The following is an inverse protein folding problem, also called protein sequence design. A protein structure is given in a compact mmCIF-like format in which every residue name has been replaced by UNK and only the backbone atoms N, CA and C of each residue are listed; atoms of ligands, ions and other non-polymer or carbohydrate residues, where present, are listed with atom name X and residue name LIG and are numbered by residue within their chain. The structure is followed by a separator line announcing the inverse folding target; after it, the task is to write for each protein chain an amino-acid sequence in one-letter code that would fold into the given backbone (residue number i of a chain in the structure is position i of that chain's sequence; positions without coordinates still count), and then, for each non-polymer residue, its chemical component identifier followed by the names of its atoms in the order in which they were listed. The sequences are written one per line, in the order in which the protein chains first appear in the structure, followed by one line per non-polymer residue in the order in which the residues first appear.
data_IF_345780153322
#
_entry.id   IF_345780153322
#
_cell.length_a   1.000
_cell.length_b   1.000
_cell.length_c   1.000
_cell.angle_alpha   90.00
_cell.angle_beta   90.00
_cell.angle_gamma   90.00
#
_symmetry.space_group_name_H-M   'P 1'
#
loop_
_entity.id
_entity.type
_entity.pdbx_description
1 polymer ?
#
# COMPACT_ATOMS: atom_id res chain seq x y z
N UNK A 1 -12.71 -2.25 -68.80
CA UNK A 1 -11.64 -1.16 -68.83
C UNK A 1 -11.84 -0.10 -67.96
N UNK A 2 -13.07 0.61 -68.07
CA UNK A 2 -13.31 1.98 -67.50
C UNK A 2 -13.88 2.23 -66.25
N UNK A 3 -13.80 0.87 -65.45
CA UNK A 3 -14.23 0.81 -64.16
C UNK A 3 -12.89 0.73 -63.46
N UNK A 4 -11.54 -0.33 -64.08
CA UNK A 4 -10.32 0.18 -63.05
C UNK A 4 -9.59 1.68 -63.15
N UNK A 5 -9.94 2.42 -64.48
CA UNK A 5 -9.52 3.57 -64.49
C UNK A 5 -9.66 4.21 -62.98
N UNK A 6 -11.08 4.46 -62.84
CA UNK A 6 -12.01 5.09 -62.16
C UNK A 6 -11.72 4.70 -60.18
N UNK A 7 -11.09 3.61 -60.71
CA UNK A 7 -11.31 2.78 -58.91
C UNK A 7 -9.22 3.10 -58.52
N UNK A 8 -8.61 3.45 -59.88
CA UNK A 8 -7.25 3.70 -59.77
C UNK A 8 -6.90 5.18 -59.53
N UNK A 9 -7.66 6.28 -60.32
CA UNK A 9 -7.83 7.79 -59.67
C UNK A 9 -8.25 8.15 -58.27
N UNK A 10 -9.24 7.66 -57.94
CA UNK A 10 -9.31 7.28 -56.42
C UNK A 10 -8.98 6.62 -55.37
N UNK A 11 -7.40 5.71 -56.14
CA UNK A 11 -6.49 5.27 -55.32
C UNK A 11 -5.53 6.15 -55.13
N UNK A 12 -5.47 7.09 -56.13
CA UNK A 12 -4.33 8.18 -56.39
C UNK A 12 -4.60 9.11 -55.55
N UNK A 13 -5.59 9.81 -55.28
CA UNK A 13 -6.49 10.88 -54.53
C UNK A 13 -5.92 10.58 -52.97
N UNK A 14 -6.24 9.22 -52.97
CA UNK A 14 -6.57 8.72 -51.54
C UNK A 14 -4.97 9.04 -50.97
N UNK A 15 -4.13 8.88 -51.56
CA UNK A 15 -2.79 8.57 -50.90
C UNK A 15 -1.81 9.71 -50.76
N UNK A 16 -2.20 10.71 -51.67
CA UNK A 16 -2.24 12.31 -51.25
C UNK A 16 -2.53 12.69 -50.11
N UNK A 17 -3.79 12.41 -49.80
CA UNK A 17 -4.41 12.76 -49.01
C UNK A 17 -3.87 12.41 -47.26
N UNK A 18 -3.66 11.02 -47.57
CA UNK A 18 -3.26 9.67 -46.42
C UNK A 18 -2.04 10.47 -46.30
N UNK A 19 -0.68 11.27 -47.19
CA UNK A 19 0.54 12.12 -46.88
C UNK A 19 0.21 12.59 -45.82
N UNK A 20 -0.76 14.15 -46.29
CA UNK A 20 -1.37 14.94 -45.73
C UNK A 20 -1.22 14.92 -44.23
N UNK A 21 -2.57 13.99 -43.83
CA UNK A 21 -2.60 13.22 -42.53
C UNK A 21 -1.39 12.70 -41.88
N UNK A 22 -0.48 11.89 -42.42
CA UNK A 22 0.38 11.20 -42.22
C UNK A 22 1.58 12.86 -41.74
N UNK A 23 1.86 13.47 -42.16
CA UNK A 23 2.51 15.01 -42.00
C UNK A 23 2.45 15.36 -41.03
N UNK A 24 0.88 15.80 -41.18
CA UNK A 24 -0.10 16.13 -39.74
C UNK A 24 0.22 15.80 -38.31
N UNK A 25 -0.01 14.48 -38.48
CA UNK A 25 0.13 13.70 -37.06
C UNK A 25 1.23 13.22 -36.41
N UNK A 26 2.30 12.78 -37.85
CA UNK A 26 3.83 12.46 -37.08
C UNK A 26 4.94 13.21 -38.10
N UNK A 27 5.13 14.47 -37.81
CA UNK A 27 6.07 15.39 -38.55
C UNK A 27 7.37 15.08 -38.57
N UNK A 28 7.93 13.81 -38.10
CA UNK A 28 8.91 13.30 -38.53
C UNK A 28 9.41 11.87 -38.81
N UNK A 29 8.09 11.32 -39.80
CA UNK A 29 7.72 10.36 -40.14
C UNK A 29 8.56 10.49 -41.81
N UNK A 30 9.46 9.49 -42.18
CA UNK A 30 9.54 8.97 -43.40
C UNK A 30 9.06 7.79 -43.87
N UNK A 31 8.21 7.89 -45.15
CA UNK A 31 7.94 6.69 -45.76
C UNK A 31 9.02 6.09 -46.67
N UNK A 32 9.26 4.65 -46.07
CA UNK A 32 9.80 3.53 -47.29
C UNK A 32 9.30 3.53 -47.97
N UNK A 33 10.55 3.09 -49.28
CA UNK A 33 10.19 3.54 -50.44
C UNK A 33 9.56 2.16 -50.91
N UNK A 34 8.71 1.10 -50.30
CA UNK A 34 7.87 0.47 -50.51
C UNK A 34 6.57 0.51 -49.99
N UNK A 35 6.08 1.28 -49.10
CA UNK A 35 5.18 1.30 -48.68
C UNK A 35 4.35 2.71 -49.31
N UNK A 36 3.17 2.33 -49.31
CA UNK A 36 1.55 3.41 -49.60
C UNK A 36 1.44 4.16 -48.06
N UNK A 37 0.97 5.31 -48.04
CA UNK A 37 0.95 6.34 -46.99
C UNK A 37 0.03 5.92 -46.19
N UNK A 38 -1.06 5.61 -47.00
CA UNK A 38 -1.89 4.69 -45.99
C UNK A 38 -1.43 3.34 -44.55
N UNK A 39 -0.50 2.55 -45.45
CA UNK A 39 0.48 1.89 -44.78
C UNK A 39 1.02 2.01 -43.44
N UNK A 40 2.03 3.00 -43.90
CA UNK A 40 2.81 3.84 -43.53
C UNK A 40 2.12 4.53 -41.73
N UNK A 41 0.54 5.09 -42.22
CA UNK A 41 0.21 5.30 -40.81
C UNK A 41 -0.84 4.45 -40.25
N UNK A 42 -1.32 3.07 -40.44
CA UNK A 42 -1.04 2.15 -39.97
C UNK A 42 -0.26 2.13 -38.67
N UNK A 43 1.24 1.62 -39.55
CA UNK A 43 2.35 1.27 -38.82
C UNK A 43 2.65 2.29 -37.57
N UNK A 44 2.68 3.56 -37.66
CA UNK A 44 2.43 4.41 -36.75
C UNK A 44 1.68 4.76 -36.03
N UNK A 45 0.24 4.46 -36.24
CA UNK A 45 -1.03 4.18 -35.04
C UNK A 45 -0.36 2.95 -34.25
N UNK A 46 0.05 1.41 -34.90
CA UNK A 46 0.24 0.71 -33.82
C UNK A 46 1.58 0.99 -33.16
N UNK A 47 2.60 1.66 -33.64
CA UNK A 47 3.61 1.77 -32.80
C UNK A 47 3.27 2.99 -32.01
N UNK A 48 2.73 3.88 -32.37
CA UNK A 48 2.33 5.16 -31.05
C UNK A 48 1.43 4.00 -29.99
N UNK A 49 0.19 3.31 -30.50
CA UNK A 49 -0.67 2.78 -29.27
C UNK A 49 0.43 1.46 -28.29
N UNK A 50 1.46 0.90 -29.37
CA UNK A 50 2.47 0.31 -27.91
C UNK A 50 3.18 0.55 -26.98
N UNK A 51 3.85 2.54 -27.36
CA UNK A 51 4.33 3.28 -27.01
C UNK A 51 3.72 3.28 -25.79
N UNK A 52 2.31 3.81 -26.03
CA UNK A 52 1.01 4.44 -25.26
C UNK A 52 1.10 3.29 -23.74
N UNK A 53 0.94 2.08 -24.52
CA UNK A 53 0.61 0.82 -23.44
C UNK A 53 1.88 1.10 -22.74
N UNK A 54 2.95 0.61 -23.41
CA UNK A 54 4.05 0.79 -22.36
C UNK A 54 4.53 1.88 -21.23
N UNK A 55 3.90 3.29 -21.55
CA UNK A 55 4.07 4.35 -20.94
C UNK A 55 3.44 3.91 -19.59
N UNK A 56 1.66 3.38 -20.05
CA UNK A 56 0.95 3.43 -19.25
C UNK A 56 1.48 1.95 -17.97
N UNK A 57 1.98 0.90 -18.98
CA UNK A 57 2.87 0.00 -17.57
C UNK A 57 3.64 0.33 -16.55
N UNK A 58 4.43 1.27 -17.12
CA UNK A 58 5.55 1.86 -16.32
C UNK A 58 4.92 3.17 -15.28
N UNK A 59 4.02 3.69 -15.59
CA UNK A 59 3.18 4.36 -14.79
C UNK A 59 2.50 3.88 -13.10
N UNK A 60 1.91 2.86 -14.15
CA UNK A 60 1.14 1.51 -12.74
C UNK A 60 1.78 1.25 -12.05
N UNK A 61 2.94 0.58 -12.84
CA UNK A 61 4.00 -0.28 -11.58
C UNK A 61 4.83 1.25 -10.74
N UNK A 62 5.14 2.06 -11.29
CA UNK A 62 5.79 3.24 -10.63
C UNK A 62 4.60 3.55 -9.19
N UNK A 63 3.53 4.11 -9.71
CA UNK A 63 2.66 4.15 -8.72
C UNK A 63 2.42 3.07 -7.52
N UNK A 64 2.21 2.00 -7.79
CA UNK A 64 2.37 0.79 -6.97
C UNK A 64 3.45 0.90 -6.57
N UNK A 65 4.74 1.40 -6.59
CA UNK A 65 5.67 1.03 -5.88
C UNK A 65 5.77 2.03 -4.89
N UNK A 66 5.64 3.15 -5.41
CA UNK A 66 5.69 4.55 -4.67
C UNK A 66 4.24 4.42 -3.89
N UNK A 67 3.21 3.90 -3.81
CA UNK A 67 2.32 3.58 -2.89
C UNK A 67 2.21 2.05 -1.98
N UNK A 68 3.26 1.18 -2.29
CA UNK A 68 3.98 0.25 -1.36
C UNK A 68 4.46 1.10 -0.65
N UNK A 69 4.32 1.16 1.48
CA UNK A 69 3.84 1.90 2.51
C UNK A 69 5.63 2.43 2.86
N UNK A 70 6.04 3.47 2.11
CA UNK A 70 6.97 3.78 3.10
C UNK A 70 6.52 4.11 4.31
N UNK A 71 7.16 3.30 5.03
CA UNK A 71 7.03 3.43 6.42
C UNK A 71 7.79 4.69 6.76
N UNK A 72 7.00 5.74 6.07
CA UNK A 72 6.90 7.33 6.97
C UNK A 72 7.11 7.25 8.63
N UNK A 73 8.64 7.90 9.37
CA UNK A 73 8.49 7.68 10.73
C UNK A 73 7.56 8.62 11.01
N UNK A 74 6.14 8.37 11.10
CA UNK A 74 4.89 9.13 12.05
C UNK A 74 5.88 10.41 12.86
N UNK A 75 5.71 11.26 12.03
CA UNK A 75 6.12 12.73 13.14
C UNK A 75 5.58 12.73 14.38
N UNK A 76 6.23 11.66 15.57
CA UNK A 76 5.13 12.05 16.55
C UNK A 76 5.31 13.25 17.25
N UNK A 77 4.32 14.11 18.20
CA UNK A 77 4.10 14.87 18.67
C UNK A 77 5.17 15.14 19.70
N UNK A 78 5.95 16.33 19.85
CA UNK A 78 6.94 16.95 20.69
C UNK A 78 6.59 15.90 22.15
N UNK A 79 7.21 14.65 22.26
CA UNK A 79 7.11 14.37 23.76
C UNK A 79 7.99 14.86 25.03
N UNK A 80 7.84 15.10 25.74
CA UNK A 80 8.28 15.47 26.95
C UNK A 80 9.35 14.58 27.19
N UNK A 81 10.72 14.54 27.55
CA UNK A 81 11.60 13.79 27.93
C UNK A 81 11.05 13.55 29.26
N UNK A 82 11.99 11.51 29.32
CA UNK A 82 11.40 10.29 29.77
C UNK A 82 11.44 10.59 31.34
N UNK A 83 12.19 11.56 31.84
CA UNK A 83 12.54 12.13 33.34
C UNK A 83 11.16 12.89 33.97
N UNK A 84 11.11 13.63 32.83
CA UNK A 84 10.01 14.99 32.90
C UNK A 84 8.45 14.43 32.93
N UNK A 85 8.63 13.07 31.88
CA UNK A 85 6.90 12.32 32.07
C UNK A 85 7.20 11.69 33.74
N UNK A 86 8.34 11.05 33.91
CA UNK A 86 8.16 10.34 34.89
C UNK A 86 7.91 10.89 36.35
N UNK A 87 8.30 12.12 36.25
CA UNK A 87 7.99 13.27 36.91
C UNK A 87 6.54 13.78 37.19
N UNK A 88 6.01 14.47 35.63
CA UNK A 88 4.91 14.59 35.53
C UNK A 88 4.02 13.55 35.73
N UNK A 89 3.86 12.15 35.69
CA UNK A 89 2.74 11.02 36.22
C UNK A 89 3.03 10.75 37.51
N UNK A 90 3.82 11.01 38.49
CA UNK A 90 4.46 11.53 39.85
C UNK A 90 3.24 12.06 40.77
N UNK A 91 3.27 13.34 39.97
CA UNK A 91 3.05 14.77 40.57
C UNK A 91 1.06 14.94 39.71
N UNK A 92 1.36 14.19 38.93
CA UNK A 92 -0.48 14.47 38.22
C UNK A 92 -0.37 15.44 37.43
N UNK A 93 1.05 16.61 37.09
CA UNK A 93 1.20 17.55 36.21
C UNK A 93 1.37 17.11 34.78
N UNK A 94 0.99 15.64 34.29
CA UNK A 94 0.85 15.37 32.98
C UNK A 94 -0.28 16.31 32.05
N UNK A 95 -0.05 17.47 31.41
CA UNK A 95 -0.50 17.66 30.34
C UNK A 95 -0.72 17.11 29.30
N UNK A 96 -2.16 16.31 28.83
CA UNK A 96 -2.90 15.58 27.88
C UNK A 96 -2.95 16.52 26.41
N UNK A 97 -2.44 16.29 25.88
CA UNK A 97 -2.28 17.11 24.37
C UNK A 97 -3.82 17.06 23.87
N UNK A 98 -4.69 15.81 24.15
CA UNK A 98 -5.48 16.03 23.69
C UNK A 98 -6.80 15.08 25.12
N UNK A 99 -8.10 16.02 24.71
CA UNK A 99 -9.21 15.87 25.36
C UNK A 99 -9.13 14.61 26.09
N UNK A 100 -9.12 14.13 27.18
CA UNK A 100 -9.76 13.08 27.71
C UNK A 100 -11.30 12.50 27.15
N UNK A 101 -11.37 11.16 26.98
CA UNK A 101 -12.65 10.99 26.83
C UNK A 101 -13.68 10.87 27.77
N UNK A 102 -14.98 11.34 27.75
CA UNK A 102 -15.88 11.33 28.29
C UNK A 102 -16.35 9.84 29.12
N UNK A 103 -16.83 9.77 30.08
CA UNK A 103 -17.14 8.80 31.06
C UNK A 103 -18.45 8.13 30.05
N UNK A 104 -19.22 8.42 29.43
CA UNK A 104 -19.96 7.91 28.58
C UNK A 104 -19.31 7.04 27.20
N UNK A 105 -18.36 7.57 26.86
CA UNK A 105 -17.50 7.23 25.54
C UNK A 105 -16.57 5.71 26.27
N UNK A 106 -16.32 5.86 27.36
CA UNK A 106 -15.48 4.82 27.98
C UNK A 106 -16.87 3.44 28.19
N UNK A 107 -18.02 3.99 29.16
CA UNK A 107 -18.29 2.91 29.09
C UNK A 107 -19.38 2.32 28.02
N UNK A 108 -19.40 3.00 26.94
CA UNK A 108 -19.92 2.54 25.46
C UNK A 108 -18.91 1.62 25.08
N UNK A 109 -17.82 1.97 24.76
CA UNK A 109 -16.77 1.31 24.35
C UNK A 109 -16.21 -0.09 24.75
N UNK A 110 -16.63 0.04 26.43
CA UNK A 110 -16.39 -1.40 26.77
C UNK A 110 -17.68 -1.98 27.38
N UNK A 111 -19.04 -1.52 27.04
CA UNK A 111 -19.94 -2.79 26.34
C UNK A 111 -19.83 -3.21 25.00
N UNK A 112 -19.19 -2.45 24.46
CA UNK A 112 -19.06 -3.24 22.73
C UNK A 112 -18.51 -4.24 22.62
N UNK A 113 -17.55 -4.87 23.88
CA UNK A 113 -16.77 -5.69 23.91
C UNK A 113 -17.33 -7.01 24.30
N UNK A 114 -18.11 -6.78 25.22
CA UNK A 114 -19.34 -7.68 25.70
C UNK A 114 -20.62 -8.02 24.57
N UNK A 115 -20.65 -6.88 23.65
CA UNK A 115 -22.02 -7.54 22.69
C UNK A 115 -21.14 -7.53 21.65
N UNK A 116 -20.37 -7.22 21.18
CA UNK A 116 -19.87 -7.61 19.92
C UNK A 116 -18.33 -8.66 19.43
N UNK A 117 -17.73 -8.57 21.13
CA UNK A 117 -16.31 -9.23 20.99
C UNK A 117 -15.40 -8.18 20.44
N UNK A 118 -15.83 -6.98 19.70
CA UNK A 118 -15.13 -6.57 19.38
C UNK A 118 -14.39 -5.02 20.44
N UNK A 119 -12.53 -5.51 20.32
CA UNK A 119 -11.73 -4.72 21.22
C UNK A 119 -11.29 -3.24 20.59
N UNK A 120 -11.70 -3.01 19.37
CA UNK A 120 -11.11 -2.03 18.59
C UNK A 120 -11.45 -0.66 19.91
N UNK A 121 -13.01 -0.49 19.99
CA UNK A 121 -13.08 0.63 20.66
C UNK A 121 -12.89 1.18 21.93
N UNK A 122 -12.16 0.04 22.52
CA UNK A 122 -11.70 -0.24 23.83
C UNK A 122 -9.80 0.47 23.43
N UNK A 123 -9.24 -0.45 22.30
CA UNK A 123 -7.54 0.01 22.29
C UNK A 123 -7.67 1.51 21.37
N UNK A 124 -8.66 2.19 20.72
CA UNK A 124 -8.31 3.38 20.30
C UNK A 124 -8.45 4.63 21.40
N UNK A 125 -8.74 4.05 22.92
CA UNK A 125 -8.83 5.13 24.10
C UNK A 125 -7.36 5.12 24.59
N UNK A 126 -6.98 6.36 25.04
CA UNK A 126 -5.95 6.92 25.68
C UNK A 126 -5.48 5.65 26.92
N UNK A 127 -4.20 5.41 26.68
CA UNK A 127 -3.43 4.52 27.36
C UNK A 127 -3.95 4.43 29.18
N UNK A 128 -3.69 5.89 29.70
CA UNK A 128 -4.17 6.25 30.59
C UNK A 128 -5.38 5.76 31.60
N UNK A 129 -6.15 5.54 30.58
CA UNK A 129 -7.84 5.10 31.23
C UNK A 129 -8.29 3.74 30.68
N UNK A 130 -7.17 2.82 29.56
CA UNK A 130 -7.22 1.04 29.49
C UNK A 130 -6.42 0.66 30.98
N UNK A 131 -7.37 0.14 31.65
CA UNK A 131 -6.29 -0.70 32.33
C UNK A 131 -5.99 -1.72 32.05
N UNK A 132 -4.83 -1.57 31.37
CA UNK A 132 -4.62 -3.59 30.53
C UNK A 132 -4.22 -4.08 31.75
N UNK A 133 -3.93 -3.97 33.46
CA UNK A 133 -3.51 -5.10 33.86
C UNK A 133 -5.09 -5.38 34.61
N UNK A 134 -6.29 -4.64 34.47
CA UNK A 134 -7.60 -5.21 35.12
C UNK A 134 -8.14 -7.01 34.78
N UNK A 135 -7.95 -8.22 35.72
CA UNK A 135 -8.03 -9.43 35.17
C UNK A 135 -9.74 -9.52 35.67
N UNK A 136 -10.69 -7.82 34.86
CA UNK A 136 -12.32 -8.28 35.29
C UNK A 136 -12.79 -8.33 34.47
N UNK A 137 -13.38 -9.79 34.37
CA UNK A 137 -14.45 -10.09 32.97
C UNK A 137 -13.68 -11.39 32.25
N UNK A 138 -12.61 -12.09 32.43
CA UNK A 138 -12.26 -13.06 31.52
C UNK A 138 -12.33 -14.27 32.07
N UNK A 139 -13.29 -14.94 32.03
CA UNK A 139 -14.01 -16.45 32.35
C UNK A 139 -13.40 -16.75 30.73
N UNK A 140 -12.51 -17.12 30.66
CA UNK A 140 -11.32 -17.96 29.65
C UNK A 140 -10.69 -19.14 30.63
N UNK A 141 -10.82 -19.81 30.60
CA UNK A 141 -9.95 -21.30 31.65
C UNK A 141 -8.69 -20.89 30.72
N UNK A 142 -7.86 -20.28 31.15
CA UNK A 142 -6.49 -20.40 30.64
C UNK A 142 -5.58 -21.15 30.94
N UNK A 143 -5.50 -21.73 29.95
CA UNK A 143 -4.79 -23.01 29.21
C UNK A 143 -3.38 -22.53 29.60
N UNK A 144 -2.70 -22.88 30.75
CA UNK A 144 -1.59 -22.50 31.23
C UNK A 144 -0.31 -22.44 30.21
N UNK A 145 0.04 -21.28 29.74
CA UNK A 145 1.13 -20.78 28.38
C UNK A 145 2.12 -21.23 28.96
N UNK A 146 2.89 -22.36 28.53
CA UNK A 146 4.07 -23.25 29.34
C UNK A 146 5.13 -22.11 28.83
N UNK A 147 5.89 -21.59 29.35
CA UNK A 147 6.79 -20.42 28.72
C UNK A 147 7.90 -21.31 28.32
N UNK A 148 7.52 -20.39 26.75
CA UNK A 148 8.52 -21.11 25.76
C UNK A 148 9.79 -20.98 25.98
N UNK A 149 10.86 -22.26 26.17
CA UNK A 149 12.43 -21.74 26.27
C UNK A 149 12.92 -20.73 25.13
N UNK A 150 13.78 -20.01 25.30
CA UNK A 150 14.84 -19.58 23.94
C UNK A 150 15.71 -20.70 23.38
N UNK A 151 15.93 -20.40 22.00
CA UNK A 151 17.07 -21.28 21.72
C UNK A 151 18.10 -21.52 22.70
N UNK A 152 18.96 -20.96 23.35
CA UNK A 152 19.95 -20.64 24.22
C UNK A 152 20.03 -21.91 25.33
N UNK A 153 18.56 -21.41 25.58
CA UNK A 153 18.54 -22.62 26.77
C UNK A 153 17.73 -23.98 26.16
N UNK A 154 17.05 -24.12 25.23
CA UNK A 154 17.00 -25.12 24.24
C UNK A 154 18.40 -26.17 24.34
N UNK A 155 19.34 -25.14 23.72
CA UNK A 155 20.76 -26.40 22.94
C UNK A 155 21.15 -26.52 24.44
N UNK A 156 21.71 -25.70 25.68
CA UNK A 156 22.25 -26.03 26.80
C UNK A 156 21.50 -27.32 27.62
N UNK A 157 19.61 -26.91 27.58
CA UNK A 157 18.97 -28.11 28.17
C UNK A 157 19.54 -29.56 27.65
N UNK A 158 19.25 -29.65 26.15
CA UNK A 158 19.86 -31.07 25.50
C UNK A 158 21.09 -31.55 25.01
N UNK A 159 22.11 -30.32 25.55
CA UNK A 159 23.66 -31.26 26.04
C UNK A 159 24.01 -31.39 27.54
N UNK A 160 23.00 -30.67 28.41
CA UNK A 160 23.35 -31.29 29.67
C UNK A 160 22.17 -33.02 29.90
N UNK A 161 21.19 -32.95 29.23
CA UNK A 161 20.47 -33.94 28.72
C UNK A 161 21.35 -35.69 28.18
N UNK A 162 22.15 -34.81 27.42
CA UNK A 162 22.94 -36.00 26.19
C UNK A 162 24.16 -37.04 27.58
N UNK A 163 23.96 -36.80 28.79
CA UNK A 163 24.51 -37.22 29.76
C UNK A 163 24.40 -38.55 30.42
N UNK A 164 23.71 -39.46 30.01
CA UNK A 164 24.32 -40.75 30.65
C UNK A 164 23.50 -42.04 29.65
N UNK A 165 24.54 -42.74 29.00
CA UNK A 165 24.91 -44.26 28.64
C UNK A 165 25.70 -44.41 29.00
N UNK A 166 25.60 -45.84 29.89
CA UNK A 166 26.66 -46.60 30.41
C UNK A 166 26.44 -47.88 28.86
#
# INVERSE_FOLDING_TARGET
MIQYFFLQQLMEDSDELWERIVNRAFPKCETTDDETWRECYYRLCEENERKLKLLSTKITQHNREATAPVKTALLADAKAPRDVRRRQIRYGTQHASHPLPSANEISKARKEIFDKGNKEALTNLPQAIRNTSSSLGSHSEKKKMIPKKGALMIKTLRMLNVRRRK
#
